data_IF_694224346928
#
_entry.id   IF_694224346928
#
_cell.length_a   1.000
_cell.length_b   1.000
_cell.length_c   1.000
_cell.angle_alpha   90.00
_cell.angle_beta   90.00
_cell.angle_gamma   90.00
#
_symmetry.space_group_name_H-M   'P 1'
#
loop_
_entity.id
_entity.type
_entity.pdbx_description
1 polymer ?
#
# COMPACT_ATOMS: atom_id res chain seq x y z
N UNK A 1 -9.09 -17.91 11.33
CA UNK A 1 -8.80 -16.59 10.46
C UNK A 1 -7.46 -16.88 9.86
N UNK A 2 -7.64 -15.93 8.58
CA UNK A 2 -5.97 -16.32 7.98
C UNK A 2 -5.00 -15.20 8.87
N UNK A 3 -3.68 -15.52 9.31
CA UNK A 3 -2.89 -14.97 10.25
C UNK A 3 -2.10 -13.69 9.23
N UNK A 4 -2.28 -13.96 8.04
CA UNK A 4 -2.28 -12.41 7.23
C UNK A 4 -2.59 -12.18 5.88
N UNK A 5 -3.10 -10.91 5.37
CA UNK A 5 -4.14 -10.67 4.27
C UNK A 5 -2.94 -10.17 3.35
N UNK A 6 -3.46 -10.46 1.54
CA UNK A 6 -3.34 -10.08 0.76
C UNK A 6 -4.16 -8.57 0.31
N UNK A 7 -3.21 -7.29 0.17
CA UNK A 7 -4.06 -6.01 -0.60
C UNK A 7 -5.28 -6.18 -1.22
N UNK A 8 -6.52 -6.18 -0.63
CA UNK A 8 -7.59 -5.97 -1.24
C UNK A 8 -7.70 -4.96 -2.52
N UNK A 9 -7.78 -3.83 -1.97
CA UNK A 9 -7.05 -2.64 -2.53
C UNK A 9 -6.59 -2.84 -4.18
N UNK A 10 -7.14 -2.65 -5.16
CA UNK A 10 -6.59 -2.53 -6.11
C UNK A 10 -5.34 -1.31 -6.49
N UNK A 11 -4.24 -0.84 -7.03
CA UNK A 11 -3.39 -0.45 -7.53
C UNK A 11 -4.17 0.58 -8.08
N UNK A 12 -5.01 0.62 -9.31
CA UNK A 12 -5.40 1.00 -10.23
C UNK A 12 -6.70 2.17 -9.58
N UNK A 13 -6.61 2.48 -8.34
CA UNK A 13 -8.00 3.11 -7.73
C UNK A 13 -7.06 4.37 -7.15
N UNK A 14 -8.14 5.29 -7.51
CA UNK A 14 -7.12 7.04 -6.64
C UNK A 14 -8.10 7.36 -5.76
N UNK A 15 -9.20 6.98 -4.89
CA UNK A 15 -9.74 6.78 -3.54
C UNK A 15 -10.59 8.03 -3.51
N UNK A 16 -10.79 9.25 -2.97
CA UNK A 16 -11.98 10.58 -2.26
C UNK A 16 -10.35 11.31 -2.57
N UNK A 17 -9.06 11.13 -1.93
CA UNK A 17 -8.51 12.36 -2.43
C UNK A 17 -8.40 12.60 -3.84
N UNK A 18 -8.26 11.64 -4.84
CA UNK A 18 -7.97 11.74 -6.65
C UNK A 18 -6.32 10.63 -6.38
N UNK A 19 -5.46 10.60 -5.56
CA UNK A 19 -4.42 9.89 -5.51
C UNK A 19 -4.33 8.34 -5.82
N UNK A 20 -3.83 8.07 -7.52
CA UNK A 20 -3.93 6.93 -7.68
C UNK A 20 -3.11 5.79 -7.10
N UNK A 21 -3.21 4.78 -6.57
CA UNK A 21 -2.47 3.89 -5.67
C UNK A 21 -2.16 4.08 -4.31
N UNK A 22 -2.56 5.81 -3.37
CA UNK A 22 -2.91 6.27 -2.69
C UNK A 22 -3.90 5.03 -1.44
N UNK A 23 -5.07 4.70 -1.64
CA UNK A 23 -5.97 3.96 -0.71
C UNK A 23 -4.95 2.26 -0.78
N UNK A 24 -4.46 1.40 -2.10
CA UNK A 24 -3.64 0.12 -1.90
C UNK A 24 -2.41 0.76 -0.93
N UNK A 25 -1.31 1.77 -0.93
CA UNK A 25 -0.29 2.07 -0.25
C UNK A 25 -1.00 1.51 1.16
N UNK A 26 -1.88 2.74 1.55
CA UNK A 26 -2.48 2.95 2.88
C UNK A 26 -2.61 1.46 3.59
N UNK A 27 -3.40 1.05 2.49
CA UNK A 27 -3.87 -0.63 3.44
C UNK A 27 -2.53 -1.56 3.48
N UNK A 28 -1.56 -1.69 2.38
CA UNK A 28 -0.32 -2.23 2.62
C UNK A 28 0.19 -1.53 3.77
N UNK A 29 1.11 -0.68 3.94
CA UNK A 29 1.39 -0.29 5.23
C UNK A 29 0.75 -0.78 6.43
N UNK A 30 -0.37 -0.29 6.33
CA UNK A 30 -1.14 -1.02 7.67
C UNK A 30 -1.28 -2.38 8.37
N UNK A 31 -1.16 -2.98 6.86
CA UNK A 31 -0.71 -4.62 7.26
C UNK A 31 0.36 -5.20 7.58
N UNK A 32 1.58 -4.52 6.94
CA UNK A 32 2.20 -4.65 7.26
C UNK A 32 3.55 -3.97 8.88
N UNK A 33 2.50 -2.82 9.20
CA UNK A 33 3.01 -2.30 10.89
C UNK A 33 2.11 -3.38 12.05
N UNK A 34 1.24 -4.19 11.46
CA UNK A 34 0.10 -4.90 12.13
C UNK A 34 0.84 -6.34 12.27
N UNK A 35 2.20 -6.55 11.51
CA UNK A 35 2.56 -7.85 11.28
C UNK A 35 1.43 -8.57 10.38
N UNK A 36 0.77 -8.10 9.63
CA UNK A 36 -0.56 -9.55 8.84
C UNK A 36 -0.34 -8.96 7.37
N UNK A 37 0.39 -8.57 6.94
CA UNK A 37 0.87 -8.56 5.50
C UNK A 37 0.91 -10.09 4.94
N UNK A 38 0.93 -10.35 4.05
CA UNK A 38 1.25 -11.77 3.66
C UNK A 38 2.60 -11.61 2.65
N UNK A 39 3.22 -12.87 2.82
CA UNK A 39 4.87 -12.75 2.47
C UNK A 39 4.93 -12.30 1.24
N UNK A 40 4.06 -12.71 0.12
CA UNK A 40 3.85 -12.97 -1.06
C UNK A 40 4.06 -11.06 -1.57
N UNK A 41 3.77 -10.17 -0.69
CA UNK A 41 3.21 -8.62 -0.93
C UNK A 41 5.06 -8.19 -0.06
N UNK A 42 5.50 -7.40 -1.15
CA UNK A 42 6.92 -6.53 -0.33
C UNK A 42 6.05 -5.41 0.08
N UNK A 43 6.79 -5.08 1.63
CA UNK A 43 6.38 -3.36 2.00
C UNK A 43 6.14 -2.18 1.01
N UNK A 44 6.50 -1.52 2.13
CA UNK A 44 6.65 0.12 1.13
C UNK A 44 7.82 0.35 0.64
N UNK A 45 7.91 1.23 -0.36
CA UNK A 45 9.49 1.73 -0.95
C UNK A 45 9.56 1.33 -2.15
N UNK A 46 8.69 0.16 -2.79
CA UNK A 46 9.17 0.16 -4.51
C UNK A 46 8.22 0.09 -5.53
N UNK A 47 8.64 0.51 -6.81
CA UNK A 47 7.29 0.52 -7.54
C UNK A 47 6.74 1.49 -7.74
N UNK A 48 5.48 1.03 -7.69
CA UNK A 48 3.95 1.86 -7.54
C UNK A 48 4.24 2.53 -6.45
N UNK A 49 4.68 1.92 -5.05
CA UNK A 49 4.28 2.72 -3.60
C UNK A 49 5.78 4.24 -3.53
N UNK A 50 6.65 3.81 -4.16
CA UNK A 50 7.93 4.59 -4.84
C UNK A 50 7.35 5.84 -5.12
N UNK A 51 6.59 5.64 -6.45
CA UNK A 51 6.20 6.83 -7.31
C UNK A 51 4.94 7.91 -6.46
N UNK A 52 4.10 6.75 -5.71
CA UNK A 52 2.45 7.42 -5.05
C UNK A 52 4.01 8.41 -4.03
N UNK A 53 4.62 8.07 -3.04
CA UNK A 53 5.24 8.86 -2.45
C UNK A 53 6.08 10.04 -2.87
N UNK A 54 6.89 9.74 -3.53
CA UNK A 54 7.53 10.79 -4.70
C UNK A 54 5.96 12.03 -4.84
N UNK A 55 5.30 11.63 -5.28
CA UNK A 55 4.31 12.29 -6.19
C UNK A 55 3.61 13.40 -4.44
N UNK A 56 3.70 12.54 -3.79
CA UNK A 56 3.26 13.59 -2.78
C UNK A 56 4.38 14.02 -1.28
N UNK A 57 5.82 13.42 -1.87
CA UNK A 57 6.77 14.09 -1.20
C UNK A 57 7.01 13.47 0.47
N UNK A 58 6.66 12.59 0.73
CA UNK A 58 6.58 11.51 1.24
C UNK A 58 7.90 10.41 1.62
N UNK A 59 8.81 10.39 2.66
CA UNK A 59 9.76 9.32 2.91
C UNK A 59 8.94 8.04 3.07
N UNK A 60 9.82 7.33 2.68
CA UNK A 60 9.40 5.57 3.79
C UNK A 60 9.37 5.41 5.05
#
# INVERSE_FOLDING_TARGET
MADTYVPLISSGIAGPLGVLHLPRLWQKVSLEESGKLASGYPGVGKGFDAMTLAALGLEE
#
